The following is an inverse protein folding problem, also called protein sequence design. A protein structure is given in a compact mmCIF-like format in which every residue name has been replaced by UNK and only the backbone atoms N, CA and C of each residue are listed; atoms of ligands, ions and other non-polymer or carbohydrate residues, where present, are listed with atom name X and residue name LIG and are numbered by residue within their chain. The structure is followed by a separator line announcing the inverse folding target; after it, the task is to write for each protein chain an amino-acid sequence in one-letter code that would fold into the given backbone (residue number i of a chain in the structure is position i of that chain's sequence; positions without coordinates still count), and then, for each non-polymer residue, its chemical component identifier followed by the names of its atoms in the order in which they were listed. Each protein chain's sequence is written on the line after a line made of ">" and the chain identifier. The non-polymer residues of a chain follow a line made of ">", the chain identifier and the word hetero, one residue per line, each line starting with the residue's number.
data_IF_749143173569
#
_entry.id   IF_749143173569
#
_cell.length_a   1.000
_cell.length_b   1.000
_cell.length_c   1.000
_cell.angle_alpha   90.00
_cell.angle_beta   90.00
_cell.angle_gamma   90.00
#
_symmetry.space_group_name_H-M   'P 1'
#
loop_
_entity.id
_entity.type
_entity.pdbx_description
1 polymer ?
#
# COMPACT_ATOMS: atom_id res chain seq x y z
N UNK A 1 -69.18 -40.39 15.86
CA UNK A 1 -68.52 -39.60 17.33
C UNK A 1 -67.60 -38.67 16.48
N UNK A 2 -67.73 -37.49 16.87
CA UNK A 2 -66.79 -36.58 16.98
C UNK A 2 -65.99 -36.18 18.49
N UNK A 3 -65.13 -36.03 18.69
CA UNK A 3 -64.35 -35.19 19.78
C UNK A 3 -64.29 -33.91 19.46
N UNK A 4 -64.60 -32.92 20.68
CA UNK A 4 -65.12 -31.56 20.57
C UNK A 4 -63.70 -30.70 21.34
N UNK A 5 -63.80 -29.73 20.63
CA UNK A 5 -63.32 -28.40 20.47
C UNK A 5 -63.38 -28.11 22.31
N UNK A 6 -62.24 -27.76 23.36
CA UNK A 6 -62.37 -27.27 24.25
C UNK A 6 -62.14 -25.33 24.19
N UNK A 7 -62.89 -24.66 24.67
CA UNK A 7 -62.65 -22.96 24.49
C UNK A 7 -62.20 -22.67 25.78
N UNK A 8 -61.60 -21.29 25.69
CA UNK A 8 -61.13 -20.56 25.98
C UNK A 8 -62.11 -20.25 27.11
N UNK A 9 -61.12 -20.14 28.80
CA UNK A 9 -61.66 -19.05 29.72
C UNK A 9 -60.72 -17.66 30.21
N UNK A 10 -61.60 -16.47 30.20
CA UNK A 10 -60.82 -15.38 30.73
C UNK A 10 -59.62 -14.92 31.76
N UNK A 11 -59.11 -13.91 31.65
CA UNK A 11 -58.17 -13.23 32.38
C UNK A 11 -59.13 -12.91 33.52
N UNK A 12 -58.37 -12.94 34.76
CA UNK A 12 -58.26 -12.00 35.91
C UNK A 12 -56.98 -11.03 36.44
N UNK A 13 -57.25 -9.12 36.18
CA UNK A 13 -57.32 -8.47 37.45
C UNK A 13 -55.87 -8.05 38.28
N UNK A 14 -55.12 -7.31 37.87
CA UNK A 14 -53.49 -7.00 38.48
C UNK A 14 -54.82 -6.71 40.08
N UNK A 15 -53.81 -6.88 41.11
CA UNK A 15 -53.18 -5.62 42.09
C UNK A 15 -51.73 -5.09 41.93
N UNK A 16 -51.54 -3.51 41.96
CA UNK A 16 -51.02 -2.50 42.99
C UNK A 16 -49.92 -3.10 43.62
N UNK A 17 -48.60 -2.33 43.14
CA UNK A 17 -47.04 -1.85 43.84
C UNK A 17 -47.57 -1.53 45.50
N UNK A 18 -46.25 -1.50 45.86
CA UNK A 18 -45.78 -0.66 46.48
C UNK A 18 -44.94 0.81 46.19
N UNK A 19 -44.39 1.88 46.22
CA UNK A 19 -43.68 2.45 46.51
C UNK A 19 -42.12 2.02 47.26
N UNK A 20 -40.95 2.30 46.74
CA UNK A 20 -39.93 3.11 47.88
C UNK A 20 -38.88 2.98 46.92
N UNK A 21 -38.22 3.82 46.16
CA UNK A 21 -37.44 5.10 46.46
C UNK A 21 -35.97 4.77 47.47
N UNK A 22 -34.86 4.94 46.10
CA UNK A 22 -33.57 5.27 46.57
C UNK A 22 -32.38 5.38 45.61
N UNK A 23 -32.48 6.67 45.02
CA UNK A 23 -30.95 7.55 44.55
C UNK A 23 -30.77 7.18 42.97
N UNK A 24 -31.16 8.51 42.61
CA UNK A 24 -30.64 9.24 40.74
C UNK A 24 -29.56 9.66 41.60
N UNK A 25 -28.05 9.01 40.93
CA UNK A 25 -26.93 9.71 40.53
C UNK A 25 -26.89 10.74 39.23
N UNK A 26 -26.63 12.07 39.70
CA UNK A 26 -26.59 13.03 39.00
C UNK A 26 -25.52 12.81 37.76
N UNK A 27 -25.72 12.96 36.74
CA UNK A 27 -24.98 13.35 35.72
C UNK A 27 -24.08 14.87 35.72
N UNK A 28 -22.74 14.64 35.62
CA UNK A 28 -22.08 15.90 36.09
C UNK A 28 -22.05 15.97 34.71
N UNK A 29 -22.42 17.08 34.07
CA UNK A 29 -21.72 17.49 32.48
C UNK A 29 -20.35 17.88 32.46
N UNK A 30 -19.67 17.27 31.74
CA UNK A 30 -18.15 17.43 31.36
C UNK A 30 -18.44 18.19 30.08
N UNK A 31 -18.28 19.98 30.40
CA UNK A 31 -18.07 20.96 29.16
C UNK A 31 -16.56 20.47 28.27
N UNK A 32 -16.44 19.87 27.37
CA UNK A 32 -15.28 20.10 26.83
C UNK A 32 -14.43 21.43 26.50
N UNK A 33 -13.54 21.68 27.00
CA UNK A 33 -12.49 22.93 27.39
C UNK A 33 -11.90 23.31 25.72
N UNK A 34 -12.55 23.93 25.11
CA UNK A 34 -12.35 23.95 23.57
C UNK A 34 -10.07 24.17 23.38
N UNK A 35 -9.68 23.29 23.82
CA UNK A 35 -8.27 22.67 22.75
C UNK A 35 -7.83 23.44 21.66
N UNK A 36 -7.75 24.78 21.62
CA UNK A 36 -7.05 25.48 20.28
C UNK A 36 -6.45 24.29 19.19
N UNK A 37 -7.69 24.19 18.49
CA UNK A 37 -7.30 23.02 16.73
C UNK A 37 -5.88 23.80 16.47
N UNK A 38 -4.90 23.07 16.35
CA UNK A 38 -3.70 23.38 15.98
C UNK A 38 -3.97 22.56 14.23
N UNK A 39 -3.67 23.23 13.39
CA UNK A 39 -4.32 22.82 11.91
C UNK A 39 -3.07 21.91 11.68
N UNK A 40 -3.33 21.17 10.51
CA UNK A 40 -2.55 19.77 10.29
C UNK A 40 -1.05 20.33 10.26
N UNK A 41 -0.62 19.39 11.13
CA UNK A 41 1.31 19.17 11.06
C UNK A 41 1.47 18.87 9.85
N UNK A 42 2.63 19.73 9.32
CA UNK A 42 2.93 19.33 7.78
C UNK A 42 3.52 18.36 8.13
N UNK A 43 3.46 16.90 7.78
CA UNK A 43 4.55 15.77 7.76
C UNK A 43 5.88 16.15 6.90
N UNK A 44 6.98 15.24 7.50
CA UNK A 44 8.57 15.19 6.37
C UNK A 44 8.14 14.35 5.30
N UNK A 45 7.24 13.26 4.98
CA UNK A 45 7.21 12.55 4.15
C UNK A 45 6.38 13.84 3.48
N UNK A 46 5.34 14.45 3.94
CA UNK A 46 4.47 15.53 3.38
C UNK A 46 5.51 16.42 1.66
N UNK A 47 6.08 16.47 3.38
CA UNK A 47 7.18 18.19 2.51
C UNK A 47 8.47 17.23 1.92
N UNK A 48 8.68 16.20 1.95
CA UNK A 48 10.18 15.47 1.02
C UNK A 48 8.98 15.15 -0.60
N UNK A 49 7.77 14.88 -0.56
CA UNK A 49 7.12 14.80 -1.75
C UNK A 49 7.00 16.20 -2.27
N UNK A 50 6.94 17.42 -1.71
CA UNK A 50 6.45 18.63 -2.20
C UNK A 50 8.10 19.04 -2.91
N UNK A 51 9.00 18.41 -1.86
CA UNK A 51 10.20 18.74 -3.17
C UNK A 51 10.86 17.73 -4.02
N UNK A 52 10.02 16.61 -3.66
CA UNK A 52 10.38 15.94 -5.72
C UNK A 52 9.86 16.15 -6.62
N UNK A 53 8.34 17.35 -6.88
CA UNK A 53 7.67 17.78 -7.52
C UNK A 53 8.34 19.08 -7.86
N UNK A 54 8.95 19.84 -7.13
CA UNK A 54 9.69 21.09 -7.63
C UNK A 54 10.95 20.97 -8.14
N UNK A 55 10.70 20.27 -10.07
CA UNK A 55 11.97 20.63 -10.63
C UNK A 55 11.63 21.53 -11.71
N UNK A 56 12.44 23.06 -11.38
CA UNK A 56 12.34 24.07 -12.54
C UNK A 56 11.22 24.45 -13.21
N UNK A 57 10.14 25.56 -12.81
CA UNK A 57 9.39 26.67 -13.53
C UNK A 57 10.37 27.57 -14.03
N UNK A 58 10.64 28.28 -15.04
CA UNK A 58 11.42 29.11 -15.16
C UNK A 58 9.78 30.09 -15.20
N UNK A 59 10.64 31.42 -14.26
CA UNK A 59 9.22 32.28 -13.77
C UNK A 59 9.11 33.50 -14.86
N UNK A 60 8.56 32.91 -15.54
CA UNK A 60 7.33 34.12 -16.45
C UNK A 60 6.25 34.43 -15.52
N UNK A 61 6.55 35.96 -15.74
CA UNK A 61 5.56 36.53 -14.26
C UNK A 61 4.04 36.44 -14.52
N UNK A 62 3.21 36.51 -13.26
CA UNK A 62 1.93 36.60 -12.99
C UNK A 62 0.89 35.94 -12.64
N UNK A 63 0.89 35.72 -11.48
CA UNK A 63 -0.30 34.92 -10.75
C UNK A 63 0.28 34.22 -9.32
N UNK A 64 0.09 34.63 -8.28
CA UNK A 64 1.08 34.02 -7.56
C UNK A 64 -0.08 32.40 -7.04
N UNK A 65 0.80 31.28 -6.76
CA UNK A 65 0.38 30.37 -5.48
C UNK A 65 1.97 30.89 -4.32
N UNK A 66 1.59 32.19 -3.76
CA UNK A 66 2.87 32.13 -2.76
C UNK A 66 2.39 31.20 -2.13
N UNK A 67 3.70 30.25 -1.82
CA UNK A 67 4.30 29.82 -0.79
C UNK A 67 4.46 30.76 0.15
N UNK A 68 4.65 31.20 1.47
CA UNK A 68 4.66 32.59 2.83
C UNK A 68 6.40 31.97 2.94
N UNK A 69 7.02 32.84 2.67
CA UNK A 69 8.20 32.77 3.13
C UNK A 69 7.83 33.97 3.67
N UNK A 70 8.06 33.63 5.50
CA UNK A 70 8.24 34.36 6.28
C UNK A 70 9.46 34.83 5.57
N UNK A 71 9.88 36.08 5.57
CA UNK A 71 11.59 36.50 6.19
C UNK A 71 11.06 37.45 7.31
N UNK A 72 11.20 36.44 8.21
CA UNK A 72 11.24 37.09 10.29
C UNK A 72 12.63 36.61 9.79
N UNK A 73 13.48 37.53 9.47
CA UNK A 73 14.58 37.73 10.44
C UNK A 73 15.00 37.76 11.69
N UNK A 74 14.03 36.83 12.44
CA UNK A 74 14.34 36.50 14.30
C UNK A 74 15.35 35.40 14.34
N UNK A 75 16.41 35.60 14.94
CA UNK A 75 17.63 34.62 15.46
C UNK A 75 16.93 33.65 16.13
N UNK A 76 15.77 32.98 16.41
CA UNK A 76 15.26 32.66 16.70
C UNK A 76 15.55 30.74 16.60
N UNK A 77 16.05 29.95 17.22
CA UNK A 77 16.35 28.48 16.27
C UNK A 77 15.37 28.15 16.23
N UNK A 78 15.36 27.69 14.58
CA UNK A 78 14.25 26.99 13.84
C UNK A 78 13.93 25.91 14.98
N UNK A 79 12.91 25.46 15.07
CA UNK A 79 12.17 24.47 15.24
C UNK A 79 12.29 23.26 15.14
N UNK A 80 13.11 22.22 15.65
CA UNK A 80 13.44 20.65 14.83
C UNK A 80 12.17 20.39 14.22
N UNK A 81 12.56 19.94 12.59
CA UNK A 81 11.38 18.88 12.05
C UNK A 81 11.17 18.15 13.35
N UNK A 82 9.51 18.07 13.11
CA UNK A 82 9.03 16.79 13.92
C UNK A 82 10.00 15.44 13.89
N UNK A 83 9.85 14.63 14.73
CA UNK A 83 10.68 13.03 14.30
C UNK A 83 9.83 12.75 13.50
N UNK A 84 10.27 11.52 12.63
CA UNK A 84 9.49 10.31 11.82
C UNK A 84 8.35 9.65 12.15
N UNK A 85 7.69 10.18 13.14
CA UNK A 85 6.52 9.73 13.74
C UNK A 85 5.03 10.25 13.06
N UNK A 86 5.45 10.47 12.11
CA UNK A 86 4.09 10.59 11.79
C UNK A 86 3.07 9.84 10.46
N UNK A 87 3.67 8.42 10.70
CA UNK A 87 2.97 7.62 9.60
C UNK A 87 4.35 6.06 9.21
N UNK A 88 5.61 6.12 9.95
CA UNK A 88 6.42 5.47 9.45
C UNK A 88 6.59 4.10 10.49
N UNK A 89 5.28 4.03 10.97
CA UNK A 89 5.21 2.33 11.26
C UNK A 89 5.04 1.76 9.91
N UNK A 90 5.97 0.71 10.09
CA UNK A 90 5.99 -0.31 9.11
C UNK A 90 4.16 -1.17 8.08
N UNK A 91 4.32 -0.81 6.88
CA UNK A 91 2.95 -1.28 6.84
C UNK A 91 2.62 -2.76 6.69
N UNK A 92 1.50 -2.75 7.24
CA UNK A 92 1.11 -4.08 7.81
C UNK A 92 1.20 -5.17 6.92
N UNK A 93 1.54 -6.50 7.17
CA UNK A 93 1.55 -7.27 6.56
C UNK A 93 -0.20 -8.18 6.70
N UNK A 94 -0.61 -8.51 5.46
CA UNK A 94 -1.74 -9.45 5.33
C UNK A 94 -1.94 -10.67 4.59
N UNK A 95 -2.77 -11.73 4.22
CA UNK A 95 -2.40 -12.78 3.91
C UNK A 95 -2.37 -12.58 2.45
N UNK A 96 -1.44 -13.60 1.64
CA UNK A 96 -1.62 -13.78 0.06
C UNK A 96 -3.43 -14.10 -0.44
N UNK A 97 -3.62 -15.22 0.21
CA UNK A 97 -5.25 -15.07 -0.41
C UNK A 97 -4.80 -15.97 -1.29
N UNK A 98 -5.61 -16.85 -1.96
CA UNK A 98 -5.60 -18.15 -2.60
C UNK A 98 -5.37 -18.07 -4.46
N UNK A 99 -5.53 -16.78 -4.53
CA UNK A 99 -5.10 -16.24 -5.61
C UNK A 99 -3.74 -15.83 -6.18
N UNK A 100 -3.07 -15.72 -5.34
CA UNK A 100 -1.66 -15.06 -5.93
C UNK A 100 -1.43 -16.72 -7.21
N UNK A 101 -0.74 -15.85 -8.11
CA UNK A 101 0.06 -16.71 -9.34
C UNK A 101 1.82 -15.94 -9.25
N UNK A 102 2.81 -16.65 -9.05
CA UNK A 102 4.58 -16.21 -9.17
C UNK A 102 4.73 -15.92 -10.98
N UNK A 103 5.21 -15.22 -11.10
CA UNK A 103 5.92 -15.23 -12.78
C UNK A 103 4.66 -13.90 -13.20
N UNK A 104 4.59 -13.34 -12.54
CA UNK A 104 3.67 -12.11 -13.38
C UNK A 104 4.62 -11.16 -13.90
N UNK A 105 3.85 -10.60 -15.10
CA UNK A 105 4.51 -9.80 -16.18
C UNK A 105 5.22 -8.42 -15.93
N UNK A 106 6.74 -8.07 -16.30
CA UNK A 106 6.61 -6.72 -16.09
C UNK A 106 6.30 -5.91 -16.32
N UNK A 107 4.62 -4.95 -16.02
CA UNK A 107 4.60 -4.16 -16.34
C UNK A 107 3.74 -3.16 -15.01
N UNK A 108 3.39 -1.87 -15.46
CA UNK A 108 3.05 -0.64 -14.70
C UNK A 108 1.65 -0.35 -15.24
N UNK A 109 0.62 -1.35 -16.23
CA UNK A 109 -0.58 -0.84 -16.39
C UNK A 109 -0.94 -2.51 -17.07
N UNK A 110 -2.06 -2.81 -16.04
CA UNK A 110 -2.65 -4.43 -16.23
C UNK A 110 -3.92 -4.32 -17.33
N UNK A 111 -3.72 -2.60 -17.85
CA UNK A 111 -4.77 -2.82 -18.48
C UNK A 111 -4.75 -2.44 -20.33
N UNK A 112 -5.64 -2.32 -21.10
CA UNK A 112 -5.42 -2.47 -22.11
C UNK A 112 -6.78 -0.73 -22.07
N UNK A 113 -7.20 -0.15 -23.57
CA UNK A 113 -7.77 0.95 -23.79
C UNK A 113 -9.46 0.23 -23.66
N UNK A 114 -9.40 -1.04 -24.20
CA UNK A 114 -10.55 -1.68 -24.17
C UNK A 114 -10.48 -2.31 -23.09
N UNK A 115 -10.09 -2.35 -21.90
CA UNK A 115 -10.47 -3.16 -21.05
C UNK A 115 -11.69 -2.62 -19.86
N UNK A 116 -13.15 -3.57 -20.04
CA UNK A 116 -13.85 -3.04 -19.12
C UNK A 116 -13.50 -2.33 -17.70
N UNK A 117 -14.54 -1.73 -17.29
CA UNK A 117 -14.10 -1.11 -15.76
C UNK A 117 -14.41 0.07 -15.28
N UNK A 118 -14.53 0.90 -14.35
CA UNK A 118 -14.04 2.09 -14.25
C UNK A 118 -12.64 2.13 -14.05
N UNK A 119 -11.88 3.21 -14.27
CA UNK A 119 -10.43 3.36 -14.61
C UNK A 119 -9.56 3.97 -13.65
N UNK A 120 -8.55 3.40 -12.95
CA UNK A 120 -7.76 3.80 -11.75
C UNK A 120 -6.64 3.86 -11.76
N UNK A 121 -5.64 4.94 -11.09
CA UNK A 121 -4.55 4.56 -11.28
C UNK A 121 -4.06 5.26 -10.03
N UNK A 122 -3.43 3.96 -9.72
CA UNK A 122 -2.64 3.69 -8.12
C UNK A 122 -1.31 4.43 -8.25
N UNK A 123 -0.93 5.55 -7.36
CA UNK A 123 0.24 6.26 -7.72
C UNK A 123 1.09 6.30 -5.69
N UNK A 124 2.32 6.03 -5.50
CA UNK A 124 2.56 6.84 -4.37
C UNK A 124 4.30 6.44 -4.69
N UNK A 125 4.45 6.05 -2.99
CA UNK A 125 6.31 6.23 -2.93
C UNK A 125 6.52 4.58 -1.96
N UNK A 126 7.58 4.09 -1.81
CA UNK A 126 8.57 3.27 -0.96
C UNK A 126 9.22 4.15 -0.18
N UNK A 127 8.99 4.26 1.28
CA UNK A 127 10.07 4.45 2.37
C UNK A 127 10.63 3.15 3.05
N UNK A 128 11.61 3.69 3.40
CA UNK A 128 12.11 2.98 4.78
C UNK A 128 11.82 3.80 6.22
N UNK A 129 12.47 2.76 7.08
CA UNK A 129 11.70 3.82 8.50
C UNK A 129 12.32 5.20 8.98
N UNK A 130 13.66 5.75 7.85
CA UNK A 130 14.01 7.23 8.51
C UNK A 130 13.79 7.78 7.02
N UNK A 131 12.34 7.62 7.09
CA UNK A 131 11.55 8.28 5.33
C UNK A 131 12.37 8.41 4.68
N UNK A 132 13.35 7.96 4.02
CA UNK A 132 14.05 8.14 2.70
C UNK A 132 13.43 6.76 2.22
N UNK A 133 13.32 7.64 0.81
CA UNK A 133 12.77 6.90 -0.61
C UNK A 133 13.51 5.46 -0.68
N UNK A 134 12.67 4.27 -1.13
CA UNK A 134 13.74 2.97 -1.47
C UNK A 134 13.48 3.16 -2.99
N UNK A 135 14.47 2.90 -3.70
CA UNK A 135 14.58 2.65 -5.29
C UNK A 135 14.52 1.38 -5.40
N UNK A 136 14.04 0.85 -6.48
CA UNK A 136 14.35 -1.06 -6.95
C UNK A 136 13.45 -1.42 -6.26
N UNK A 137 13.20 -1.63 -5.75
CA UNK A 137 11.53 -2.08 -4.72
C UNK A 137 10.91 -3.01 -5.92
N UNK A 138 10.66 -3.96 -5.78
CA UNK A 138 9.73 -4.35 -6.22
C UNK A 138 8.41 -4.90 -5.59
N UNK A 139 7.54 -3.97 -6.80
CA UNK A 139 6.38 -4.17 -6.40
C UNK A 139 5.28 -5.51 -7.39
N UNK A 140 5.04 -6.44 -6.65
CA UNK A 140 3.92 -7.00 -7.81
C UNK A 140 2.48 -7.44 -7.19
N UNK A 141 1.73 -6.69 -8.47
CA UNK A 141 0.54 -6.68 -8.32
C UNK A 141 -0.65 -7.55 -8.42
N UNK A 142 -1.95 -8.18 -7.46
CA UNK A 142 -2.97 -8.76 -8.22
C UNK A 142 -4.04 -8.40 -8.07
N UNK A 143 -5.16 -8.17 -8.48
CA UNK A 143 -6.38 -8.02 -8.25
C UNK A 143 -7.27 -9.05 -9.13
N UNK A 144 -9.11 -8.89 -8.74
CA UNK A 144 -9.91 -9.66 -9.55
C UNK A 144 -10.29 -8.46 -10.86
N UNK A 145 -11.00 -8.91 -11.90
CA UNK A 145 -11.79 -8.13 -12.76
C UNK A 145 -12.69 -7.06 -12.09
N UNK A 146 -13.30 -6.49 -12.93
CA UNK A 146 -14.58 -5.53 -12.63
C UNK A 146 -15.70 -6.19 -11.99
N UNK A 147 -15.79 -7.73 -12.54
CA UNK A 147 -16.53 -8.25 -11.57
C UNK A 147 -16.66 -9.09 -10.53
N UNK A 148 -15.25 -9.44 -9.88
CA UNK A 148 -14.87 -10.02 -8.81
C UNK A 148 -14.13 -11.21 -9.27
N UNK A 149 -13.41 -11.57 -10.06
CA UNK A 149 -13.11 -12.67 -10.74
C UNK A 149 -11.66 -12.80 -10.94
N UNK A 150 -10.72 -14.06 -10.37
CA UNK A 150 -9.77 -13.79 -10.51
C UNK A 150 -8.79 -14.68 -11.44
N UNK A 151 -8.15 -13.64 -12.40
CA UNK A 151 -7.31 -14.93 -13.70
C UNK A 151 -6.43 -16.09 -13.17
N UNK A 152 -7.07 -17.34 -12.92
CA UNK A 152 -5.94 -18.47 -12.86
C UNK A 152 -5.40 -18.79 -14.04
N UNK A 153 -5.97 -18.69 -15.29
CA UNK A 153 -5.46 -19.71 -16.37
C UNK A 153 -4.42 -18.16 -17.18
N UNK A 154 -4.34 -16.99 -16.88
CA UNK A 154 -3.93 -16.42 -17.81
C UNK A 154 -2.83 -14.94 -16.46
N UNK A 155 -2.87 -14.24 -17.08
CA UNK A 155 -1.84 -12.89 -15.91
C UNK A 155 -3.16 -11.98 -16.13
N UNK A 156 -4.09 -11.80 -16.73
CA UNK A 156 -4.97 -10.93 -16.20
C UNK A 156 -5.31 -9.68 -15.30
N UNK A 157 -4.90 -8.97 -14.72
CA UNK A 157 -4.76 -7.85 -14.04
C UNK A 157 -3.43 -8.47 -12.92
N UNK A 158 -2.47 -8.68 -13.30
CA UNK A 158 -1.65 -9.49 -12.91
C UNK A 158 -0.02 -8.76 -13.04
N UNK A 159 0.74 -8.25 -12.44
CA UNK A 159 1.96 -7.25 -13.06
C UNK A 159 2.76 -6.84 -11.61
N UNK A 160 4.54 -7.20 -12.17
CA UNK A 160 5.15 -6.39 -11.22
C UNK A 160 5.94 -5.12 -12.30
N UNK A 161 6.44 -4.47 -10.95
CA UNK A 161 7.14 -3.07 -11.09
C UNK A 161 8.22 -3.04 -9.94
N UNK A 162 9.14 -1.97 -10.80
CA UNK A 162 9.99 -1.52 -9.14
C UNK A 162 10.20 -0.49 -9.48
N UNK A 163 10.36 0.03 -7.99
CA UNK A 163 10.33 1.50 -7.82
C UNK A 163 11.32 2.44 -8.39
N UNK A 164 11.49 3.48 -8.81
CA UNK A 164 12.41 4.70 -9.48
C UNK A 164 13.10 4.88 -8.98
N UNK A 165 13.98 6.00 -8.87
CA UNK A 165 15.37 6.23 -8.17
C UNK A 165 14.54 7.14 -7.08
N UNK A 166 13.67 7.68 -6.76
CA UNK A 166 12.89 8.39 -6.11
C UNK A 166 12.00 7.21 -5.22
N UNK A 167 11.98 6.18 -5.71
CA UNK A 167 11.22 5.38 -4.61
C UNK A 167 9.72 5.17 -4.87
N UNK A 168 9.19 6.12 -6.31
CA UNK A 168 7.65 6.33 -6.44
C UNK A 168 7.77 5.25 -7.58
N UNK A 169 6.17 4.98 -7.30
CA UNK A 169 5.85 3.73 -8.04
C UNK A 169 4.39 3.72 -8.98
N UNK A 170 4.12 3.82 -10.13
CA UNK A 170 2.60 3.94 -10.67
C UNK A 170 1.91 2.62 -11.08
N UNK A 171 1.09 2.50 -10.87
CA UNK A 171 0.04 0.97 -11.49
C UNK A 171 -1.28 1.33 -12.03
N UNK A 172 -1.06 1.27 -13.54
CA UNK A 172 -2.92 1.56 -13.98
C UNK A 172 -3.27 0.25 -13.99
N UNK A 173 -4.70 0.46 -13.95
CA UNK A 173 -5.48 -0.47 -13.80
C UNK A 173 -7.04 -0.30 -13.82
N UNK A 174 -8.17 -0.31 -13.35
CA UNK A 174 -9.79 -0.41 -12.71
C UNK A 174 -9.72 -0.85 -11.57
N UNK A 175 -10.73 -0.21 -11.28
CA UNK A 175 -11.43 -0.88 -10.01
C UNK A 175 -12.11 -1.98 -9.73
N UNK A 176 -11.27 -2.70 -8.94
CA UNK A 176 -11.99 -4.00 -9.03
C UNK A 176 -13.16 -4.50 -8.40
N UNK A 177 -13.93 -5.32 -9.35
CA UNK A 177 -15.08 -5.51 -8.59
C UNK A 177 -15.04 -6.94 -6.98
N UNK A 178 -16.53 -6.42 -6.59
CA UNK A 178 -16.04 -7.94 -4.44
C UNK A 178 -16.02 -8.86 -5.48
N UNK A 179 -15.29 -9.75 -4.42
CA UNK A 179 -15.76 -11.19 -4.56
C UNK A 179 -16.38 -11.75 -3.13
N UNK A 180 -17.08 -12.76 -3.46
CA UNK A 180 -17.61 -13.18 -2.30
C UNK A 180 -16.86 -13.33 -0.81
N UNK A 181 -17.78 -12.70 -0.09
CA UNK A 181 -16.95 -12.69 1.75
C UNK A 181 -16.06 -11.18 1.86
N UNK A 182 -15.41 -10.64 0.95
CA UNK A 182 -14.87 -9.79 1.19
C UNK A 182 -14.62 -8.29 0.69
N UNK A 183 -14.19 -6.97 1.51
CA UNK A 183 -14.44 -5.59 0.80
C UNK A 183 -13.25 -5.59 -0.34
N UNK A 184 -13.46 -4.83 -1.27
CA UNK A 184 -13.04 -4.45 -2.18
C UNK A 184 -11.39 -4.14 -1.58
N UNK A 185 -10.17 -4.71 -2.77
CA UNK A 185 -8.85 -4.51 -2.47
C UNK A 185 -8.25 -4.74 -3.73
N UNK A 186 -6.83 -4.80 -3.68
CA UNK A 186 -5.94 -4.82 -4.42
C UNK A 186 -4.94 -5.42 -3.38
N UNK A 187 -4.18 -6.62 -3.90
CA UNK A 187 -3.19 -7.08 -3.37
C UNK A 187 -1.43 -7.12 -4.11
N UNK A 188 -0.40 -6.80 -3.35
CA UNK A 188 0.53 -6.13 -3.60
C UNK A 188 1.42 -7.12 -2.54
N UNK A 189 3.01 -7.51 -3.16
CA UNK A 189 3.52 -8.30 -2.53
C UNK A 189 4.78 -7.15 -2.79
N UNK A 190 5.62 -5.85 -1.80
CA UNK A 190 6.84 -5.37 -1.91
C UNK A 190 7.70 -6.19 -1.05
N UNK A 191 9.28 -6.68 -1.73
CA UNK A 191 10.11 -6.63 -1.53
C UNK A 191 11.07 -5.31 -2.11
N UNK A 192 12.02 -4.70 -0.66
CA UNK A 192 13.38 -4.35 -1.11
C UNK A 192 14.29 -5.19 -1.13
N UNK A 193 15.86 -4.74 -2.15
CA UNK A 193 16.47 -5.16 -2.49
C UNK A 193 17.06 -5.39 -1.02
N UNK A 194 17.88 -7.25 -0.72
CA UNK A 194 18.03 -7.53 0.60
C UNK A 194 17.23 -7.92 1.72
N UNK A 195 15.87 -7.93 1.13
CA UNK A 195 14.92 -7.84 2.31
C UNK A 195 13.60 -8.67 2.20
N UNK A 196 12.99 -9.26 3.40
CA UNK A 196 11.99 -9.69 3.24
C UNK A 196 10.65 -9.51 2.63
N UNK A 197 10.08 -10.18 2.01
CA UNK A 197 8.63 -10.42 1.27
C UNK A 197 8.01 -9.52 1.91
N UNK A 198 7.35 -8.43 2.00
CA UNK A 198 5.81 -8.13 2.56
C UNK A 198 4.81 -8.02 1.38
N UNK A 199 4.00 -8.99 2.11
CA UNK A 199 2.44 -9.38 1.75
C UNK A 199 1.43 -8.48 2.32
N UNK A 200 0.80 -7.89 1.32
CA UNK A 200 -0.39 -7.14 1.91
C UNK A 200 -1.59 -6.85 0.85
N UNK A 201 -2.42 -6.11 1.43
CA UNK A 201 -3.45 -5.46 0.67
C UNK A 201 -4.03 -4.38 0.85
N UNK A 202 -4.54 -3.13 -0.18
CA UNK A 202 -4.87 -1.74 -0.41
C UNK A 202 -6.24 -2.02 -0.52
N UNK A 203 -6.84 -1.22 0.40
CA UNK A 203 -8.29 -0.77 0.77
C UNK A 203 -9.08 0.26 -0.18
N UNK A 204 -10.02 0.20 0.32
CA UNK A 204 -10.58 1.55 -1.16
C UNK A 204 -11.40 2.19 0.25
N UNK A 205 -11.53 3.56 0.09
CA UNK A 205 -12.61 3.94 1.66
C UNK A 205 -14.10 4.37 0.62
N UNK A 206 -15.21 4.22 1.96
CA UNK A 206 -16.09 4.02 1.81
C UNK A 206 -16.93 2.92 1.19
N UNK A 207 -16.28 1.61 1.23
CA UNK A 207 -17.09 0.58 0.60
C UNK A 207 -17.69 -0.08 2.12
N UNK A 208 -19.07 0.02 1.67
CA UNK A 208 -20.04 -1.13 2.94
C UNK A 208 -19.54 -2.34 3.66
N UNK A 209 -18.85 -3.11 2.89
CA UNK A 209 -18.03 -3.92 3.47
C UNK A 209 -16.63 -3.67 4.07
N UNK A 210 -16.11 -2.74 4.44
CA UNK A 210 -14.77 -2.23 4.90
C UNK A 210 -15.52 -3.06 6.78
N UNK A 211 -17.13 -2.70 7.20
CA UNK A 211 -17.28 -2.54 8.36
C UNK A 211 -17.37 -4.21 8.81
N UNK A 212 -17.33 -5.19 7.55
CA UNK A 212 -17.98 -6.13 7.82
C UNK A 212 -16.41 -7.56 7.64
N UNK A 213 -15.62 -7.15 6.77
CA UNK A 213 -14.44 -7.60 6.42
C UNK A 213 -13.06 -7.40 7.66
N UNK A 214 -13.45 -8.79 8.06
CA UNK A 214 -11.90 -8.96 9.54
C UNK A 214 -10.84 -8.72 8.84
N UNK A 215 -10.64 -8.76 7.49
CA UNK A 215 -9.34 -8.54 7.65
C UNK A 215 -9.11 -6.81 6.86
N UNK A 216 -10.33 -6.54 6.74
CA UNK A 216 -9.90 -5.01 6.62
C UNK A 216 -9.00 -3.97 7.79
N UNK A 217 -8.59 -2.98 6.96
CA UNK A 217 -7.17 -2.47 8.17
C UNK A 217 -7.38 -1.01 7.48
N UNK A 218 -7.71 0.12 8.53
CA UNK A 218 -7.34 1.41 7.94
C UNK A 218 -6.23 1.89 7.52
N UNK A 219 -4.99 1.09 8.05
CA UNK A 219 -3.49 1.70 7.72
C UNK A 219 -3.26 1.28 6.03
N UNK A 220 -4.00 0.35 5.73
CA UNK A 220 -3.81 0.02 4.63
C UNK A 220 -4.91 0.44 3.27
N UNK A 221 -5.76 1.47 3.83
CA UNK A 221 -6.69 2.62 2.60
C UNK A 221 -6.10 3.37 2.61
N UNK A 222 -6.21 3.09 1.17
CA UNK A 222 -6.09 3.88 -0.11
C UNK A 222 -6.58 5.72 0.15
N UNK A 223 -5.80 6.40 -0.10
CA UNK A 223 -6.72 7.84 -0.79
C UNK A 223 -7.14 7.52 -1.99
N UNK A 224 -8.18 7.70 -2.42
CA UNK A 224 -8.74 7.92 -3.33
C UNK A 224 -9.62 8.93 -3.75
N UNK A 225 -9.58 9.59 -4.74
CA UNK A 225 -10.52 10.33 -5.92
C UNK A 225 -10.98 10.62 -6.74
N UNK A 226 -11.80 10.83 -7.58
CA UNK A 226 -12.87 10.89 -8.76
C UNK A 226 -11.76 11.40 -9.55
N UNK A 227 -11.58 11.24 -11.26
CA UNK A 227 -11.04 12.42 -11.78
C UNK A 227 -11.43 11.65 -13.39
N UNK A 228 -12.06 12.39 -14.11
CA UNK A 228 -12.68 12.34 -15.40
C UNK A 228 -13.98 11.15 -15.37
N UNK A 229 -14.03 10.11 -15.81
CA UNK A 229 -14.66 8.93 -16.00
C UNK A 229 -14.20 7.99 -15.08
N UNK A 230 -12.93 7.98 -14.29
CA UNK A 230 -12.22 7.09 -13.40
C UNK A 230 -11.69 7.88 -12.54
N UNK A 231 -10.64 6.92 -11.90
CA UNK A 231 -10.12 7.26 -10.07
C UNK A 231 -8.68 7.48 -10.13
N UNK A 232 -8.21 8.04 -9.15
CA UNK A 232 -6.74 7.87 -8.62
C UNK A 232 -6.99 7.60 -7.32
N UNK A 233 -5.93 6.70 -6.98
CA UNK A 233 -5.70 6.51 -5.67
C UNK A 233 -4.47 6.98 -5.43
N UNK A 234 -4.02 6.53 -4.15
CA UNK A 234 -2.71 7.11 -3.04
C UNK A 234 -2.58 6.44 -2.29
N UNK A 235 -0.84 5.54 -2.06
CA UNK A 235 -1.00 4.86 -0.66
C UNK A 235 0.77 4.95 -1.11
N UNK A 236 1.51 5.13 0.29
CA UNK A 236 2.92 4.87 0.15
C UNK A 236 3.14 3.78 1.25
N UNK A 237 3.99 3.21 0.85
CA UNK A 237 4.41 1.88 1.44
C UNK A 237 5.53 2.46 2.83
N UNK A 238 5.48 1.86 3.90
CA UNK A 238 6.29 1.70 4.92
C UNK A 238 7.19 0.19 5.12
N UNK A 239 8.56 0.16 4.56
CA UNK A 239 8.89 -0.65 4.56
C UNK A 239 10.14 -1.10 5.84
N UNK A 240 10.01 -2.23 6.53
CA UNK A 240 11.52 -2.41 7.75
C UNK A 240 12.78 -2.49 6.95
N UNK A 241 13.71 -1.70 6.16
CA UNK A 241 14.95 -1.59 6.10
C UNK A 241 15.25 -0.53 6.30
N UNK A 242 16.44 -1.08 7.22
CA UNK A 242 17.69 0.06 8.17
C UNK A 242 18.24 0.81 7.13
N UNK A 243 18.46 2.42 6.83
CA UNK A 243 18.49 3.47 6.45
C UNK A 243 20.02 4.36 7.14
N UNK A 244 21.17 3.65 6.74
CA UNK A 244 22.21 4.48 7.16
C UNK A 244 22.31 5.86 6.86
N UNK A 245 21.97 6.97 8.01
CA UNK A 245 22.04 8.31 7.47
C UNK A 245 23.40 8.94 6.53
N UNK A 246 24.47 8.04 7.00
CA UNK A 246 25.70 8.70 6.78
C UNK A 246 26.26 8.26 5.77
N UNK A 247 25.63 7.11 4.89
CA UNK A 247 26.29 6.44 3.44
C UNK A 247 25.51 6.82 2.76
N UNK A 248 26.30 7.75 1.75
CA UNK A 248 25.68 8.18 0.70
C UNK A 248 25.42 7.37 -0.96
N UNK A 249 26.08 5.61 -0.34
CA UNK A 249 25.95 5.02 -1.38
C UNK A 249 25.10 3.44 -1.03
N UNK A 250 24.12 3.65 -0.52
CA UNK A 250 22.66 2.52 -0.80
C UNK A 250 21.47 3.33 -1.91
N UNK A 251 21.21 2.75 -2.42
CA UNK A 251 21.59 1.54 -3.27
C UNK A 251 22.30 1.40 -4.69
N UNK A 252 23.37 0.85 -5.31
CA UNK A 252 24.25 0.75 -5.98
C UNK A 252 23.49 0.73 -7.60
N UNK A 253 23.88 2.16 -8.00
CA UNK A 253 24.18 1.46 -9.77
C UNK A 253 24.57 2.84 -10.76
N UNK A 254 26.27 2.78 -10.44
CA UNK A 254 26.89 3.57 -11.37
C UNK A 254 26.98 2.91 -12.54
N UNK A 255 26.27 2.92 -13.86
CA UNK A 255 26.15 1.95 -14.68
C UNK A 255 27.60 1.39 -15.67
N UNK A 256 28.57 1.97 -15.43
CA UNK A 256 29.76 1.84 -15.97
C UNK A 256 30.69 0.22 -16.12
N UNK A 257 30.21 -0.51 -14.81
CA UNK A 257 30.82 -2.02 -14.66
C UNK A 257 29.94 -2.69 -16.14
N UNK A 258 30.98 -3.51 -16.81
CA UNK A 258 30.69 -3.98 -17.87
C UNK A 258 29.66 -5.32 -18.11
N UNK A 259 29.02 -5.70 -18.78
CA UNK A 259 28.11 -6.97 -18.78
C UNK A 259 28.97 -8.30 -18.67
N UNK A 260 29.70 -9.10 -17.88
CA UNK A 260 29.70 -10.41 -17.77
C UNK A 260 28.39 -11.39 -17.83
N UNK A 261 28.75 -12.09 -19.24
CA UNK A 261 27.60 -13.13 -19.97
C UNK A 261 27.15 -14.38 -18.63
N UNK A 262 26.04 -14.39 -18.48
CA UNK A 262 26.04 -15.16 -17.11
C UNK A 262 25.93 -16.99 -17.71
N UNK A 263 27.03 -17.69 -17.61
CA UNK A 263 27.00 -18.94 -16.80
C UNK A 263 27.60 -19.42 -15.44
N UNK A 264 27.10 -20.02 -15.10
CA UNK A 264 27.77 -19.82 -13.40
C UNK A 264 27.26 -19.84 -11.98
N UNK A 265 27.52 -19.64 -11.20
CA UNK A 265 26.85 -18.96 -9.95
C UNK A 265 26.20 -17.63 -9.89
N UNK A 266 25.22 -17.57 -9.20
CA UNK A 266 24.30 -16.03 -9.36
C UNK A 266 25.52 -14.79 -8.68
N UNK A 267 25.37 -13.73 -8.99
CA UNK A 267 26.07 -12.54 -8.73
C UNK A 267 25.46 -11.28 -8.68
N UNK A 268 25.54 -10.28 -7.44
CA UNK A 268 24.53 -9.16 -7.75
C UNK A 268 25.70 -8.29 -8.52
N UNK A 269 25.30 -7.70 -9.32
CA UNK A 269 25.05 -6.71 -10.44
C UNK A 269 25.44 -6.81 -11.33
N UNK A 270 24.84 -8.17 -11.92
CA UNK A 270 24.77 -9.00 -13.17
C UNK A 270 23.88 -9.03 -14.07
N UNK A 271 24.13 -8.50 -15.07
CA UNK A 271 22.49 -8.16 -15.43
C UNK A 271 22.24 -9.95 -16.23
N UNK A 272 21.07 -10.99 -15.66
CA UNK A 272 20.78 -11.44 -16.17
C UNK A 272 19.58 -11.66 -17.78
N UNK A 273 19.43 -12.29 -18.27
CA UNK A 273 18.10 -12.50 -18.80
C UNK A 273 17.45 -13.81 -19.01
N UNK A 274 16.35 -13.90 -19.01
CA UNK A 274 14.88 -14.95 -18.83
C UNK A 274 15.85 -16.20 -19.52
N UNK A 275 15.77 -17.25 -18.96
CA UNK A 275 16.56 -18.41 -19.25
C UNK A 275 17.45 -18.81 -18.74
N UNK A 276 18.48 -17.94 -18.20
CA UNK A 276 19.73 -17.85 -17.84
C UNK A 276 19.73 -18.84 -16.51
N UNK A 277 20.60 -19.92 -16.63
CA UNK A 277 21.06 -21.09 -15.88
C UNK A 277 21.75 -20.46 -14.80
N UNK A 278 21.61 -20.31 -13.17
CA UNK A 278 22.58 -19.93 -12.49
C UNK A 278 22.76 -21.09 -11.16
N UNK A 279 23.82 -21.00 -10.88
CA UNK A 279 23.52 -22.09 -9.06
C UNK A 279 23.85 -20.62 -7.90
N UNK A 280 23.07 -21.31 -6.93
CA UNK A 280 23.01 -20.33 -5.71
C UNK A 280 23.48 -21.07 -4.23
N UNK A 281 23.44 -21.27 -3.11
CA UNK A 281 23.66 -22.07 -2.14
C UNK A 281 23.69 -23.36 -2.49
N UNK A 282 23.93 -24.22 -3.45
CA UNK A 282 24.22 -25.15 -4.18
C UNK A 282 23.22 -25.54 -4.72
N UNK A 283 22.07 -25.14 -4.74
CA UNK A 283 20.65 -25.33 -6.25
C UNK A 283 21.01 -24.59 -7.16
N UNK A 284 20.49 -24.92 -8.11
CA UNK A 284 20.31 -24.53 -9.48
C UNK A 284 19.16 -23.45 -9.49
N UNK A 285 18.99 -22.51 -9.78
CA UNK A 285 17.77 -21.31 -10.59
C UNK A 285 17.88 -20.95 -11.93
N UNK A 286 16.71 -20.93 -12.49
CA UNK A 286 16.35 -20.23 -13.93
C UNK A 286 15.97 -19.05 -13.32
N UNK A 287 16.22 -18.07 -14.26
CA UNK A 287 16.11 -16.28 -14.54
C UNK A 287 14.92 -17.14 -15.20
N UNK A 288 13.50 -15.97 -14.62
CA UNK A 288 12.48 -16.01 -15.35
C UNK A 288 12.38 -15.08 -15.86
N UNK A 289 12.97 -13.73 -15.60
CA UNK A 289 13.13 -12.70 -16.18
C UNK A 289 14.10 -11.77 -16.40
N UNK A 290 14.42 -10.63 -17.44
CA UNK A 290 15.75 -10.22 -17.99
C UNK A 290 15.50 -9.31 -16.36
N UNK A 291 16.92 -9.02 -15.86
CA UNK A 291 16.97 -8.21 -15.17
C UNK A 291 18.44 -7.70 -14.10
N UNK A 292 18.69 -6.77 -13.83
CA UNK A 292 20.29 -6.82 -12.88
C UNK A 292 20.05 -7.26 -11.67
N UNK A 293 20.73 -8.57 -11.73
CA UNK A 293 20.51 -8.89 -9.98
C UNK A 293 21.34 -7.83 -9.03
N UNK A 294 20.16 -7.52 -7.91
CA UNK A 294 20.75 -6.78 -6.72
C UNK A 294 21.19 -7.84 -5.74
N UNK A 295 21.70 -6.87 -4.99
CA UNK A 295 22.26 -7.74 -3.27
C UNK A 295 20.94 -7.91 -2.55
N UNK A 296 20.75 -9.04 -2.21
CA UNK A 296 19.34 -9.85 -1.85
C UNK A 296 18.22 -10.35 -2.54
N UNK A 297 18.38 -10.01 -3.89
CA UNK A 297 18.06 -10.68 -4.93
C UNK A 297 18.51 -11.81 -5.40
N UNK A 298 18.83 -12.52 -4.52
CA UNK A 298 19.81 -13.76 -4.21
C UNK A 298 18.14 -14.81 -4.73
N UNK A 299 18.33 -15.75 -5.71
CA UNK A 299 16.97 -17.00 -6.12
C UNK A 299 16.31 -17.30 -5.72
N UNK A 300 16.36 -17.80 -3.92
CA UNK A 300 15.58 -18.20 -3.33
C UNK A 300 14.57 -17.19 -3.15
N UNK A 301 15.31 -15.96 -2.87
CA UNK A 301 14.67 -15.08 -1.69
C UNK A 301 13.58 -14.14 -3.19
N UNK A 302 13.69 -13.82 -3.80
CA UNK A 302 12.93 -13.06 -5.41
C UNK A 302 12.37 -14.45 -6.05
N UNK A 303 11.34 -15.06 -5.84
CA UNK A 303 10.80 -15.87 -6.30
C UNK A 303 9.62 -15.65 -7.87
N UNK A 304 9.66 -14.16 -8.22
CA UNK A 304 9.07 -13.61 -9.02
C UNK A 304 10.20 -13.61 -10.16
N UNK A 305 11.66 -13.47 -9.93
CA UNK A 305 12.52 -13.22 -10.66
C UNK A 305 13.72 -14.88 -10.89
N UNK A 306 13.36 -15.99 -9.89
CA UNK A 306 13.76 -16.77 -10.06
C UNK A 306 12.75 -18.47 -9.64
N UNK A 307 12.69 -19.36 -11.10
CA UNK A 307 12.52 -20.62 -10.53
C UNK A 307 13.75 -21.81 -10.21
N UNK A 308 13.36 -22.50 -8.43
CA UNK A 308 14.31 -23.34 -8.34
C UNK A 308 14.16 -24.81 -9.50
N UNK A 309 15.22 -24.99 -9.87
CA UNK A 309 15.63 -26.43 -11.22
C UNK A 309 16.07 -27.39 -10.61
#
# INVERSE_FOLDING_TARGET
>A
MPPASPASPASPTSPASPESNESYESYESYEPTAGAAGGPAISRKSLLRAALVATAVPLLAGGGVALARDTGASGAPLAPTPDCDDGDEPTHDQIEGPYFKPNSPLRTSLVTSSTPGVPLTVSGYVFGRECRPVPGVLLDFWQADTNGAYDMSGFTFRGHQFTDRNGAFTLTTIVPGLYPGRTRHVHVKAQAPGSGILTTQLYFPGEPRNSTDMLYDAALLMNVRAVGSGKQGTFDFVLDVAQDPTDPTDPPTDPTDPPTTPGGTWAAGTSYTAGDRVTYGGAAYRCLQAHTALTGWEPPNVPALWERG
#
